data_IF_202804894131
#
_entry.id   IF_202804894131
#
_cell.length_a   1.000
_cell.length_b   1.000
_cell.length_c   1.000
_cell.angle_alpha   90.00
_cell.angle_beta   90.00
_cell.angle_gamma   90.00
#
_symmetry.space_group_name_H-M   'P 1'
#
loop_
_entity.id
_entity.type
_entity.pdbx_description
1 polymer ?
#
# COMPACT_ATOMS: atom_id res chain seq x y z
N UNK A 1 13.00 -20.20 8.56
CA UNK A 1 11.55 -20.40 8.66
C UNK A 1 11.44 -19.17 8.11
N UNK A 2 11.18 -19.48 6.63
CA UNK A 2 10.76 -18.19 6.17
C UNK A 2 9.41 -18.06 5.57
N UNK A 3 8.52 -17.58 6.62
CA UNK A 3 7.08 -17.28 6.52
C UNK A 3 6.75 -15.47 5.85
N UNK A 4 5.77 -15.67 5.11
CA UNK A 4 4.62 -14.46 4.79
C UNK A 4 3.99 -14.41 6.07
N UNK A 5 4.11 -12.89 6.82
CA UNK A 5 3.12 -12.74 7.49
C UNK A 5 1.47 -12.30 7.76
N UNK A 6 0.49 -12.80 7.73
CA UNK A 6 -0.87 -12.29 7.32
C UNK A 6 -1.10 -11.17 8.60
N UNK A 7 -1.79 -9.68 8.18
CA UNK A 7 -2.13 -9.07 9.19
C UNK A 7 -3.20 -8.49 8.63
N UNK A 8 -4.32 -8.12 9.64
CA UNK A 8 -5.89 -7.59 9.52
C UNK A 8 -5.57 -6.09 9.36
N UNK A 9 -4.55 -5.19 9.65
CA UNK A 9 -4.36 -4.07 9.53
C UNK A 9 -2.84 -3.87 9.04
N UNK A 10 -2.48 -2.60 8.24
CA UNK A 10 -1.46 -2.14 7.97
C UNK A 10 -0.62 -1.44 9.37
N UNK A 11 0.84 -2.29 8.97
CA UNK A 11 1.66 -2.08 10.30
C UNK A 11 3.04 -1.57 9.72
N UNK A 12 4.09 -1.35 10.60
CA UNK A 12 5.71 -1.20 9.92
C UNK A 12 6.24 -2.51 9.47
N UNK A 13 6.60 -2.42 7.95
CA UNK A 13 7.08 -3.90 7.48
C UNK A 13 8.56 -3.94 8.21
N UNK A 14 9.30 -3.15 8.45
CA UNK A 14 10.39 -3.22 9.08
C UNK A 14 9.91 -3.82 10.34
N UNK A 15 9.42 -4.06 11.10
CA UNK A 15 9.64 -4.45 12.54
C UNK A 15 8.88 -6.10 12.18
N UNK A 16 8.28 -6.13 11.32
CA UNK A 16 7.48 -7.92 10.66
C UNK A 16 9.04 -7.85 10.67
N UNK A 17 9.96 -7.71 9.48
CA UNK A 17 11.28 -7.97 9.29
C UNK A 17 12.08 -8.34 9.98
N UNK A 18 11.95 -7.27 11.03
CA UNK A 18 13.37 -7.81 12.07
C UNK A 18 12.74 -8.91 12.66
N UNK A 19 11.08 -9.02 12.74
CA UNK A 19 10.63 -10.25 13.81
C UNK A 19 10.88 -11.98 12.61
N UNK A 20 11.31 -11.84 11.68
CA UNK A 20 11.89 -12.47 10.45
C UNK A 20 10.80 -12.94 9.46
N UNK A 21 10.08 -12.30 9.30
CA UNK A 21 9.11 -12.04 8.30
C UNK A 21 10.09 -11.98 7.12
N UNK A 22 9.25 -12.40 5.88
CA UNK A 22 9.61 -12.58 4.53
C UNK A 22 9.61 -11.77 4.07
N UNK A 23 8.01 -11.79 3.67
CA UNK A 23 7.09 -11.34 3.19
C UNK A 23 5.56 -10.72 4.28
N UNK A 24 5.28 -9.61 3.85
CA UNK A 24 3.60 -9.46 4.40
C UNK A 24 2.28 -9.12 3.53
N UNK A 25 1.36 -9.70 4.00
CA UNK A 25 -0.03 -9.38 3.16
C UNK A 25 -0.85 -8.76 4.30
N UNK A 26 -1.39 -7.15 3.80
CA UNK A 26 -2.18 -6.77 4.51
C UNK A 26 -3.76 -6.26 4.36
N UNK A 27 -4.12 -6.47 5.18
CA UNK A 27 -6.12 -6.06 4.83
C UNK A 27 -5.40 -4.35 4.52
N UNK A 28 -6.65 -3.57 3.49
CA UNK A 28 -6.62 -2.53 3.48
C UNK A 28 -8.30 -2.23 2.81
N UNK A 29 -8.43 -0.64 3.52
CA UNK A 29 -9.72 -0.24 2.67
C UNK A 29 -9.45 0.60 1.69
N UNK A 30 -8.14 1.03 1.43
CA UNK A 30 -7.96 1.99 0.41
C UNK A 30 -6.39 1.17 -0.34
N UNK A 31 -6.09 1.68 -0.77
CA UNK A 31 -4.46 1.26 -1.76
C UNK A 31 -3.70 2.23 -2.81
N UNK A 32 -4.67 3.67 -2.32
CA UNK A 32 -4.40 5.05 -3.03
C UNK A 32 -2.82 5.68 -2.69
N UNK A 33 -2.28 4.93 -2.02
CA UNK A 33 -1.05 5.34 -1.13
C UNK A 33 -0.10 4.40 -1.18
N UNK A 34 0.42 3.83 -2.32
CA UNK A 34 1.78 2.64 -2.11
C UNK A 34 2.10 3.37 -1.12
N UNK A 35 3.15 2.47 -0.18
CA UNK A 35 4.40 2.34 0.48
C UNK A 35 5.81 2.10 -0.15
N UNK A 36 6.94 2.53 0.02
CA UNK A 36 7.73 1.32 -0.18
C UNK A 36 8.42 0.64 1.19
N UNK A 37 8.97 -0.30 0.58
CA UNK A 37 8.80 -1.47 1.95
C UNK A 37 9.96 -2.28 1.68
N UNK A 38 10.98 -2.82 2.83
CA UNK A 38 12.00 -3.16 2.95
C UNK A 38 12.04 -5.00 2.69
N UNK A 39 10.96 -5.85 2.83
CA UNK A 39 10.26 -6.83 2.25
C UNK A 39 9.07 -6.97 1.32
N UNK A 40 8.79 -7.76 0.35
CA UNK A 40 7.64 -7.97 -0.18
C UNK A 40 6.77 -7.39 0.73
N UNK A 41 5.38 -7.05 -0.04
CA UNK A 41 4.43 -6.41 0.29
C UNK A 41 3.00 -6.86 -0.29
N UNK A 42 2.40 -7.30 0.00
CA UNK A 42 0.78 -6.93 -0.78
C UNK A 42 -0.19 -6.51 0.31
N UNK A 43 -1.14 -5.33 -0.26
CA UNK A 43 -2.19 -5.31 -0.04
C UNK A 43 -3.47 -5.22 -0.85
N UNK A 44 -4.25 -6.15 0.14
CA UNK A 44 -5.76 -6.71 -0.48
C UNK A 44 -6.62 -6.39 -0.16
N UNK A 45 -7.54 -5.84 -0.64
CA UNK A 45 -9.33 -4.85 -0.50
C UNK A 45 -9.72 -6.69 0.61
N UNK A 46 -10.97 -6.70 1.15
CA UNK A 46 -11.96 -6.93 1.99
C UNK A 46 -11.98 -8.27 1.82
N UNK A 47 -12.57 -8.47 -0.12
CA UNK A 47 -12.62 -9.54 -0.66
C UNK A 47 -11.82 -10.09 -1.00
N UNK A 48 -10.32 -10.25 -1.30
CA UNK A 48 -9.54 -10.99 -1.64
C UNK A 48 -8.91 -11.58 -0.15
N UNK A 49 -9.04 -10.49 0.44
CA UNK A 49 -8.52 -10.96 2.38
C UNK A 49 -9.17 -12.11 2.52
N UNK A 50 -10.69 -12.03 2.83
CA UNK A 50 -11.01 -13.12 3.05
C UNK A 50 -10.98 -14.34 2.04
N UNK A 51 -10.57 -14.27 1.04
CA UNK A 51 -10.51 -15.24 -0.13
C UNK A 51 -8.99 -16.07 0.51
N UNK A 52 -8.13 -15.39 1.02
CA UNK A 52 -6.75 -15.73 1.80
C UNK A 52 -7.04 -16.49 2.82
N UNK A 53 -8.10 -15.69 3.77
CA UNK A 53 -7.86 -16.55 5.25
C UNK A 53 -8.77 -17.59 5.27
N UNK A 54 -9.82 -17.79 4.31
CA UNK A 54 -10.04 -19.01 4.07
C UNK A 54 -9.32 -20.12 3.69
N UNK A 55 -8.45 -19.45 2.31
CA UNK A 55 -7.22 -20.58 2.01
C UNK A 55 -6.41 -20.93 3.50
N UNK A 56 -6.00 -20.36 3.95
CA UNK A 56 -4.91 -20.27 5.06
C UNK A 56 -5.64 -21.39 6.15
N UNK A 57 -7.17 -21.35 6.77
CA UNK A 57 -7.48 -22.09 7.29
C UNK A 57 -7.92 -23.75 6.85
N UNK A 58 -7.70 -23.58 5.39
CA UNK A 58 -8.31 -24.94 4.99
C UNK A 58 -7.17 -25.91 4.74
N UNK A 59 -5.80 -25.74 4.61
CA UNK A 59 -4.54 -26.82 5.02
C UNK A 59 -3.62 -26.47 5.98
N UNK A 60 -3.38 -27.46 6.10
CA UNK A 60 -2.08 -27.35 7.32
C UNK A 60 -0.68 -26.89 6.80
N UNK A 61 -1.00 -26.89 5.21
CA UNK A 61 0.60 -26.42 5.32
C UNK A 61 -0.24 -25.07 4.06
N UNK A 62 -0.19 -24.09 4.23
CA UNK A 62 -0.44 -22.86 3.41
C UNK A 62 0.88 -22.34 2.69
N UNK A 63 1.10 -22.46 1.13
CA UNK A 63 2.28 -21.52 0.83
C UNK A 63 1.32 -20.80 -0.48
N UNK A 64 2.54 -19.86 -0.05
CA UNK A 64 2.12 -18.41 -1.83
C UNK A 64 3.22 -17.75 -1.69
N UNK A 65 3.31 -16.96 -2.45
CA UNK A 65 4.43 -15.98 -3.49
C UNK A 65 3.50 -14.74 -3.62
N UNK A 66 4.50 -13.73 -3.12
CA UNK A 66 4.29 -12.42 -3.46
C UNK A 66 4.95 -12.02 -4.66
N UNK A 67 4.38 -11.98 -6.20
CA UNK A 67 5.05 -11.62 -7.32
C UNK A 67 5.28 -10.04 -6.91
N UNK A 68 6.27 -9.62 -8.27
CA UNK A 68 6.69 -8.70 -8.52
C UNK A 68 5.37 -7.54 -8.75
N UNK A 69 5.34 -6.12 -8.56
CA UNK A 69 4.06 -5.43 -8.50
C UNK A 69 4.30 -5.24 -10.23
N UNK A 70 2.97 -5.14 -11.05
CA UNK A 70 2.86 -4.96 -12.73
C UNK A 70 2.08 -3.76 -12.43
N UNK A 71 2.12 -2.73 -13.63
CA UNK A 71 1.12 -1.53 -13.98
C UNK A 71 -0.63 -2.23 -14.10
N UNK A 72 -1.22 -1.89 -14.45
CA UNK A 72 -2.47 -1.85 -14.49
C UNK A 72 -3.18 -0.35 -14.58
N UNK A 73 -4.11 -0.71 -15.76
CA UNK A 73 -4.71 1.24 -16.06
C UNK A 73 -6.27 0.78 -15.31
N UNK A 74 -6.15 1.70 -14.41
CA UNK A 74 -7.29 2.19 -13.48
C UNK A 74 -8.15 2.77 -14.43
N UNK A 75 -9.96 2.32 -14.81
CA UNK A 75 -10.66 3.29 -15.65
C UNK A 75 -11.62 3.93 -14.97
N UNK A 76 -11.23 4.05 -13.47
CA UNK A 76 -12.00 5.12 -12.67
C UNK A 76 -11.20 5.86 -12.56
N UNK A 77 -10.06 6.39 -12.47
CA UNK A 77 -9.46 7.53 -12.36
C UNK A 77 -9.81 8.57 -13.78
N UNK A 78 -9.89 10.21 -13.07
CA UNK A 78 -8.69 10.36 -11.90
C UNK A 78 -10.26 10.54 -10.62
N UNK A 79 -9.55 10.19 -9.71
CA UNK A 79 -9.92 10.29 -8.21
C UNK A 79 -9.18 11.11 -7.09
N UNK A 80 -9.81 12.25 -6.28
CA UNK A 80 -8.84 12.85 -5.25
C UNK A 80 -8.65 11.80 -4.44
N UNK A 81 -6.80 11.65 -4.11
CA UNK A 81 -6.62 10.82 -2.87
C UNK A 81 -7.10 10.89 -1.79
N UNK A 82 -6.67 9.73 -1.14
CA UNK A 82 -7.42 10.25 0.28
C UNK A 82 -7.00 10.94 1.23
N UNK A 83 -5.12 10.92 0.85
CA UNK A 83 -4.47 11.69 1.48
C UNK A 83 -4.55 13.38 1.64
N UNK A 84 -5.30 13.57 0.31
CA UNK A 84 -5.18 15.01 -0.30
C UNK A 84 -5.98 15.74 0.27
N UNK A 85 -5.64 16.85 0.84
CA UNK A 85 -5.96 18.02 1.42
C UNK A 85 -7.20 18.39 1.55
N UNK A 86 -8.25 18.84 2.08
CA UNK A 86 -9.57 19.13 1.90
C UNK A 86 -10.04 20.65 2.47
N UNK A 87 -10.55 21.42 1.89
CA UNK A 87 -11.05 23.02 2.25
C UNK A 87 -12.26 22.75 3.32
N UNK A 88 -12.92 23.60 4.10
CA UNK A 88 -12.64 25.13 3.23
C UNK A 88 -11.37 25.86 3.95
N UNK A 89 -10.71 26.68 3.10
CA UNK A 89 -9.87 27.59 3.93
C UNK A 89 -10.13 27.93 5.19
N UNK A 90 -9.27 27.38 6.30
CA UNK A 90 -9.45 27.99 7.76
C UNK A 90 -9.01 29.74 7.63
N UNK A 91 -8.68 30.24 7.08
CA UNK A 91 -7.73 31.67 7.20
C UNK A 91 -8.35 32.38 6.53
N UNK A 92 -9.51 32.28 5.37
CA UNK A 92 -10.17 32.97 5.03
C UNK A 92 -11.49 32.17 4.35
N UNK A 93 -12.34 32.07 4.81
CA UNK A 93 -14.01 31.06 4.52
C UNK A 93 -14.17 31.53 3.52
N UNK A 94 -14.34 31.96 2.58
CA UNK A 94 -14.92 32.89 1.56
C UNK A 94 -14.11 33.04 0.42
N UNK A 95 -13.05 32.46 0.46
CA UNK A 95 -12.33 32.01 -0.51
C UNK A 95 -11.73 29.88 -0.34
N UNK A 96 -12.74 29.46 -1.37
CA UNK A 96 -12.80 28.08 -1.79
C UNK A 96 -11.22 27.48 -1.97
N UNK A 97 -10.87 26.50 -1.02
CA UNK A 97 -9.33 25.40 -1.30
C UNK A 97 -10.01 23.83 -1.69
N UNK A 98 -9.24 23.09 -2.26
CA UNK A 98 -8.38 23.89 -2.93
C UNK A 98 -8.67 23.84 -4.58
N UNK A 99 -8.28 24.68 -5.58
CA UNK A 99 -7.96 25.82 -6.46
C UNK A 99 -8.34 24.23 -7.96
N UNK A 100 -7.43 23.61 -7.80
CA UNK A 100 -7.16 22.32 -9.00
C UNK A 100 -6.85 21.08 -8.24
N UNK A 101 -6.92 20.10 -9.49
CA UNK A 101 -6.07 18.97 -9.04
C UNK A 101 -5.11 18.62 -9.95
N UNK A 102 -4.45 17.15 -9.86
CA UNK A 102 -3.76 17.39 -10.73
C UNK A 102 -2.67 15.58 -10.56
N UNK A 103 -2.15 15.02 -11.29
CA UNK A 103 -1.61 13.57 -10.97
C UNK A 103 -0.71 14.10 -9.78
N UNK A 104 -1.03 12.63 -8.25
CA UNK A 104 -0.08 13.35 -7.51
C UNK A 104 0.01 11.65 -6.48
N UNK A 105 -0.38 10.70 -7.47
CA UNK A 105 -0.47 9.25 -6.55
C UNK A 105 0.90 8.69 -8.23
N UNK A 106 1.71 7.65 -7.31
CA UNK A 106 2.52 6.88 -7.57
C UNK A 106 3.25 7.43 -8.97
N UNK A 107 3.52 8.91 -8.66
CA UNK A 107 4.34 9.38 -9.87
C UNK A 107 6.19 8.70 -10.18
N UNK A 108 6.53 8.40 -11.16
CA UNK A 108 7.84 8.29 -11.13
C UNK A 108 8.99 9.55 -11.76
N UNK A 109 9.68 9.57 -10.96
CA UNK A 109 10.84 10.75 -10.86
C UNK A 109 12.10 10.57 -10.75
N UNK A 110 13.01 11.58 -10.98
CA UNK A 110 14.37 11.61 -10.62
C UNK A 110 14.37 11.39 -8.93
N UNK A 111 15.69 10.49 -8.62
CA UNK A 111 16.15 10.91 -6.77
C UNK A 111 17.26 10.10 -6.61
N UNK A 112 18.15 10.71 -5.55
CA UNK A 112 18.88 10.70 -5.42
C UNK A 112 19.51 9.10 -5.18
N UNK A 113 20.95 9.17 -5.48
CA UNK A 113 21.69 8.23 -5.61
C UNK A 113 21.92 7.44 -4.29
N UNK A 114 22.30 8.72 -3.08
CA UNK A 114 22.62 8.68 -1.76
C UNK A 114 21.77 8.15 -0.67
N UNK A 115 20.45 8.54 -1.11
CA UNK A 115 19.59 8.19 -0.31
C UNK A 115 19.24 6.60 0.01
N UNK A 116 19.01 6.25 1.13
CA UNK A 116 19.03 4.71 1.00
C UNK A 116 17.73 4.12 0.31
N UNK A 117 17.84 3.65 -1.00
CA UNK A 117 16.73 2.51 -1.58
C UNK A 117 16.85 1.43 -0.54
N UNK A 118 15.80 1.08 -0.20
CA UNK A 118 15.11 0.05 0.44
C UNK A 118 14.63 -1.16 -0.85
N UNK A 119 15.61 -0.93 -1.97
CA UNK A 119 15.68 -1.72 -3.23
C UNK A 119 17.17 -2.00 -3.81
N UNK A 120 17.28 -2.67 -3.53
CA UNK A 120 19.14 -2.76 -4.48
C UNK A 120 19.34 -4.73 -3.61
#
# INVERSE_FOLDING_TARGET
MEKIAVCDRQTDARELKAKGARGVIYRVSNNDNPRLNPIPVANLDDTNYQSLISYITSTLNPVGCILQSETVKDFNAPIVASFSSRGPNTIVSDILKPDITAPGVSIFAAYSPVAATAIG
#
